data_IF_939501197946
#
_entry.id   IF_939501197946
#
_cell.length_a   1.000
_cell.length_b   1.000
_cell.length_c   1.000
_cell.angle_alpha   90.00
_cell.angle_beta   90.00
_cell.angle_gamma   90.00
#
_symmetry.space_group_name_H-M   'P 1'
#
loop_
_entity.id
_entity.type
_entity.pdbx_description
1 polymer ?
#
# COMPACT_ATOMS: atom_id res chain seq x y z
N UNK A 1 1.67 -1.58 -17.73
CA UNK A 1 2.85 -1.18 -16.26
C UNK A 1 2.70 0.31 -16.15
N UNK A 2 3.03 0.15 -15.07
CA UNK A 2 3.15 1.66 -14.34
C UNK A 2 4.54 2.18 -14.19
N UNK A 3 4.77 2.96 -14.37
CA UNK A 3 6.04 3.56 -14.44
C UNK A 3 6.96 3.25 -13.15
N UNK A 4 8.41 3.59 -12.57
CA UNK A 4 8.59 3.58 -11.20
C UNK A 4 7.99 5.13 -10.57
N UNK A 5 8.38 5.95 -11.66
CA UNK A 5 7.86 7.85 -11.47
C UNK A 5 6.29 7.77 -11.24
N UNK A 6 5.50 6.59 -11.94
CA UNK A 6 4.53 7.31 -12.05
C UNK A 6 3.88 6.87 -9.97
N UNK A 7 4.71 6.06 -9.74
CA UNK A 7 4.57 4.70 -8.70
C UNK A 7 5.25 6.07 -7.60
N UNK A 8 6.10 6.10 -7.67
CA UNK A 8 6.38 7.26 -6.86
C UNK A 8 5.68 8.61 -7.12
N UNK A 9 5.02 9.12 -7.38
CA UNK A 9 3.83 10.50 -7.60
C UNK A 9 2.93 10.19 -7.01
N UNK A 10 2.39 8.54 -7.17
CA UNK A 10 0.93 7.78 -6.09
C UNK A 10 1.56 8.17 -4.46
N UNK A 11 2.69 7.54 -4.11
CA UNK A 11 3.55 7.71 -2.70
C UNK A 11 3.66 8.87 -2.31
N UNK A 12 4.01 9.61 -3.15
CA UNK A 12 4.11 11.10 -2.62
C UNK A 12 2.96 11.62 -2.23
N UNK A 13 1.75 11.46 -3.19
CA UNK A 13 0.34 12.05 -2.87
C UNK A 13 0.00 11.67 -1.49
N UNK A 14 0.23 10.29 -1.26
CA UNK A 14 -0.15 9.91 -0.05
C UNK A 14 0.61 9.97 1.18
N UNK A 15 1.36 10.29 1.13
CA UNK A 15 2.45 10.92 2.09
C UNK A 15 1.95 12.24 2.54
N UNK A 16 2.28 13.05 1.54
CA UNK A 16 1.69 14.40 1.88
C UNK A 16 0.24 14.67 2.33
N UNK A 17 -0.75 13.73 1.79
CA UNK A 17 -2.14 14.03 2.54
C UNK A 17 -2.38 13.26 3.87
N UNK A 18 -1.94 12.24 3.92
CA UNK A 18 -2.34 11.55 5.12
C UNK A 18 -0.82 11.27 6.14
N UNK A 19 0.23 11.44 6.23
CA UNK A 19 1.25 11.12 6.91
C UNK A 19 1.60 9.74 7.23
N UNK A 20 1.52 8.55 6.59
CA UNK A 20 1.67 7.42 6.94
C UNK A 20 3.22 6.65 7.72
N UNK A 21 2.82 6.14 8.54
CA UNK A 21 3.81 5.25 8.94
C UNK A 21 5.14 4.40 7.89
N UNK A 22 4.62 3.65 7.11
CA UNK A 22 5.03 3.10 6.16
C UNK A 22 4.43 3.01 4.85
N UNK A 23 4.86 3.02 4.01
CA UNK A 23 4.09 2.37 2.61
C UNK A 23 4.86 1.47 2.25
N UNK A 24 4.35 -0.13 1.93
CA UNK A 24 5.32 -1.36 1.71
C UNK A 24 4.17 -1.44 0.06
N UNK A 25 4.99 -1.53 -1.59
CA UNK A 25 4.63 -2.63 -2.48
C UNK A 25 4.68 -3.95 -2.23
N UNK A 26 3.59 -4.62 -2.63
CA UNK A 26 3.77 -5.97 -2.59
C UNK A 26 2.99 -6.46 -4.16
N UNK A 27 2.69 -8.05 -3.90
CA UNK A 27 2.19 -8.67 -5.33
C UNK A 27 3.17 -8.61 -6.56
N UNK A 28 2.65 -8.57 -8.07
CA UNK A 28 3.59 -8.58 -8.99
C UNK A 28 4.32 -7.60 -8.97
N UNK A 29 3.99 -6.32 -8.50
CA UNK A 29 4.86 -5.00 -8.80
C UNK A 29 6.29 -5.25 -8.06
N UNK A 30 6.13 -6.18 -6.86
CA UNK A 30 7.37 -6.69 -5.83
C UNK A 30 7.95 -7.32 -6.56
N UNK A 31 7.34 -8.26 -6.80
CA UNK A 31 8.13 -9.63 -7.25
C UNK A 31 8.62 -9.40 -8.56
N UNK A 32 8.63 -8.63 -9.09
CA UNK A 32 8.80 -8.32 -10.66
C UNK A 32 8.17 -9.14 -12.21
N UNK A 33 6.93 -9.81 -11.49
CA UNK A 33 6.04 -10.40 -12.25
C UNK A 33 4.55 -9.73 -13.28
N UNK A 34 4.97 -8.40 -12.74
CA UNK A 34 3.67 -7.93 -13.05
C UNK A 34 3.83 -7.56 -14.98
N UNK A 35 2.33 -7.51 -14.97
CA UNK A 35 2.59 -7.33 -16.76
C UNK A 35 1.03 -6.16 -16.51
N UNK A 36 0.79 -5.61 -17.83
CA UNK A 36 0.00 -4.81 -18.04
C UNK A 36 -1.23 -4.89 -17.84
N UNK A 37 -1.61 -6.01 -17.15
CA UNK A 37 -2.84 -5.67 -16.37
C UNK A 37 -2.97 -6.64 -15.12
N UNK A 38 -1.88 -5.91 -14.60
CA UNK A 38 -1.60 -6.35 -13.12
C UNK A 38 -2.05 -5.04 -12.49
N UNK A 39 -2.78 -4.93 -10.99
CA UNK A 39 -2.79 -4.18 -9.95
C UNK A 39 -1.59 -3.61 -9.31
N UNK A 40 -1.62 -2.69 -8.81
CA UNK A 40 -0.57 -1.73 -8.06
C UNK A 40 -0.85 -2.13 -7.14
N UNK A 41 -0.30 -3.06 -5.62
CA UNK A 41 -0.38 -3.53 -4.46
C UNK A 41 0.00 -2.90 -3.90
N UNK A 42 -0.85 -1.56 -2.28
CA UNK A 42 0.51 -0.87 -1.76
C UNK A 42 -0.72 -1.08 0.00
N UNK A 43 0.60 -1.60 0.51
CA UNK A 43 0.14 -1.35 1.96
C UNK A 43 0.36 -0.37 2.77
N UNK A 44 -0.56 0.37 3.54
CA UNK A 44 -0.55 1.85 3.80
C UNK A 44 -0.68 1.26 5.49
N UNK A 45 0.41 1.77 6.06
CA UNK A 45 0.63 1.36 7.92
C UNK A 45 0.18 2.71 8.19
N UNK A 46 -0.61 3.19 8.98
CA UNK A 46 -1.15 4.08 9.23
C UNK A 46 -2.37 4.19 10.62
N UNK A 47 -2.31 5.20 11.33
CA UNK A 47 -3.11 5.28 12.41
C UNK A 47 -4.56 5.87 12.34
N UNK A 48 -5.88 4.73 11.91
CA UNK A 48 -6.93 5.26 11.52
C UNK A 48 -8.23 5.00 12.31
N UNK A 49 -9.42 6.29 12.84
CA UNK A 49 -10.09 5.93 13.10
C UNK A 49 -11.77 5.14 12.36
N UNK A 50 -11.44 4.93 11.54
CA UNK A 50 -12.24 4.42 10.73
C UNK A 50 -12.08 2.49 10.61
N UNK A 51 -13.37 1.95 10.49
CA UNK A 51 -13.43 0.54 10.59
C UNK A 51 -12.25 -0.01 9.30
N UNK A 52 -12.06 -1.33 9.29
CA UNK A 52 -11.15 -1.60 7.92
C UNK A 52 -11.07 -1.92 6.81
N UNK A 53 -12.68 -1.95 6.66
CA UNK A 53 -13.69 -1.70 5.37
C UNK A 53 -13.76 -0.42 4.59
N UNK A 54 -13.40 1.06 5.69
CA UNK A 54 -13.56 2.18 4.75
C UNK A 54 -12.43 2.82 4.92
N UNK A 55 -11.37 2.28 5.22
CA UNK A 55 -9.74 2.62 5.61
C UNK A 55 -9.41 3.48 4.14
N UNK A 56 -9.33 2.65 3.23
CA UNK A 56 -9.08 2.71 2.03
C UNK A 56 -9.70 3.86 1.02
N UNK A 57 -11.33 4.18 1.13
CA UNK A 57 -11.94 4.86 0.89
C UNK A 57 -11.07 6.37 0.64
N UNK A 58 -10.42 7.10 1.78
CA UNK A 58 -10.24 8.23 1.61
C UNK A 58 -8.86 8.73 1.11
N UNK A 59 -8.04 7.35 0.88
CA UNK A 59 -6.91 7.50 -0.12
C UNK A 59 -6.98 7.43 -1.91
N UNK A 60 -7.73 6.30 -1.68
CA UNK A 60 -8.61 6.13 -3.49
C UNK A 60 -9.14 7.46 -3.57
N UNK A 61 -9.59 8.45 -2.86
CA UNK A 61 -10.25 9.17 -3.60
C UNK A 61 -9.48 10.47 -4.00
N UNK A 62 -8.15 10.42 -3.78
CA UNK A 62 -7.00 10.98 -4.07
C UNK A 62 -6.76 10.95 -5.70
N UNK A 63 -7.01 10.06 -6.08
CA UNK A 63 -6.89 9.68 -7.25
C UNK A 63 -8.28 9.67 -8.08
N UNK A 64 -8.71 10.55 -8.55
CA UNK A 64 -9.79 10.31 -9.51
C UNK A 64 -9.67 11.54 -11.20
N UNK A 65 -9.36 10.43 -11.79
CA UNK A 65 -9.22 9.19 -12.17
C UNK A 65 -8.38 8.67 -11.83
N UNK A 66 -8.39 7.00 -11.15
CA UNK A 66 -7.19 6.32 -10.94
C UNK A 66 -5.74 6.22 -11.76
N UNK A 67 -4.83 7.03 -11.40
CA UNK A 67 -3.80 6.77 -13.06
C UNK A 67 -3.34 5.31 -13.16
N UNK A 68 -3.84 4.19 -12.52
CA UNK A 68 -3.92 2.75 -12.90
C UNK A 68 -4.27 2.04 -12.16
N UNK A 69 -4.68 0.57 -12.27
CA UNK A 69 -5.45 -0.54 -11.27
C UNK A 69 -4.55 -0.13 -10.17
N UNK A 70 -5.23 -0.26 -9.07
CA UNK A 70 -5.03 -0.13 -7.77
C UNK A 70 -5.80 -1.48 -6.31
N UNK A 71 -4.85 -1.31 -5.63
CA UNK A 71 -5.33 -1.95 -4.15
C UNK A 71 -4.60 -1.32 -3.33
N UNK A 72 -5.34 -0.66 -2.75
CA UNK A 72 -4.63 -0.38 -1.42
C UNK A 72 -4.97 -0.69 -0.47
N UNK A 73 -4.67 -1.40 0.74
CA UNK A 73 -4.73 -1.80 1.93
C UNK A 73 -4.37 -0.92 3.12
N UNK A 74 -5.17 -0.78 3.86
CA UNK A 74 -4.60 0.24 5.06
C UNK A 74 -5.02 -0.62 6.74
N UNK A 75 -3.85 -1.20 6.84
CA UNK A 75 -3.50 -1.38 8.38
C UNK A 75 -2.89 -0.94 9.28
N UNK A 76 -3.32 -0.34 10.51
CA UNK A 76 -2.53 0.16 11.61
C UNK A 76 -1.33 -0.49 12.66
N UNK A 77 -0.94 0.48 12.76
CA UNK A 77 0.68 -0.35 13.62
C UNK A 77 0.30 -1.74 14.54
N UNK A 78 -0.58 -1.31 15.19
CA UNK A 78 -1.15 -2.22 16.19
C UNK A 78 -1.41 -3.66 15.15
N UNK A 79 -2.28 -3.41 14.38
CA UNK A 79 -2.67 -4.49 13.68
C UNK A 79 -1.43 -5.11 12.85
N UNK A 80 -0.58 -4.59 12.45
CA UNK A 80 0.80 -4.93 11.86
C UNK A 80 1.46 -5.68 12.89
N UNK A 81 1.77 -5.43 14.29
CA UNK A 81 2.40 -6.05 14.84
C UNK A 81 1.44 -7.72 15.04
N UNK A 82 -0.14 -7.06 15.12
CA UNK A 82 -0.90 -8.17 15.46
C UNK A 82 -0.60 -10.51 14.70
N UNK A 83 -0.59 -9.08 13.33
CA UNK A 83 -0.80 -10.30 11.89
C UNK A 83 0.60 -10.69 11.36
N UNK A 84 1.69 -9.69 11.71
CA UNK A 84 3.00 -9.76 10.71
C UNK A 84 3.45 -11.48 11.47
N UNK A 85 3.75 -12.86 10.68
CA UNK A 85 4.36 -13.52 11.09
C UNK A 85 3.05 -14.50 10.75
N UNK A 86 1.72 -14.36 10.25
CA UNK A 86 0.72 -15.44 10.61
C UNK A 86 0.72 -16.05 8.78
N UNK A 87 0.76 -16.82 8.58
CA UNK A 87 1.38 -17.72 7.51
C UNK A 87 -0.16 -17.35 6.91
N UNK A 88 0.20 -17.07 5.39
CA UNK A 88 -0.20 -16.62 4.30
C UNK A 88 -1.79 -15.20 4.57
N UNK A 89 -0.89 -14.57 5.74
CA UNK A 89 -1.74 -13.21 6.03
C UNK A 89 -1.12 -11.99 5.16
N UNK A 90 -1.82 -11.39 4.57
CA UNK A 90 -1.34 -9.92 3.53
C UNK A 90 -0.24 -9.18 4.33
N UNK A 91 -0.21 -8.96 5.39
CA UNK A 91 0.72 -8.20 6.13
C UNK A 91 2.01 -9.36 6.30
N UNK A 92 2.02 -10.67 6.60
CA UNK A 92 3.30 -10.91 6.17
C UNK A 92 3.79 -11.39 5.00
N UNK A 93 2.79 -11.72 3.17
CA UNK A 93 3.11 -11.35 2.59
C UNK A 93 4.17 -9.56 2.37
N UNK A 94 3.63 -8.60 2.79
CA UNK A 94 3.68 -7.40 2.43
C UNK A 94 5.47 -7.62 3.20
N UNK A 95 5.55 -7.39 4.04
CA UNK A 95 6.63 -7.86 4.82
C UNK A 95 7.70 -8.65 4.72
N UNK A 96 7.15 -9.83 3.86
CA UNK A 96 8.96 -10.88 3.44
C UNK A 96 8.99 -10.24 2.23
N UNK A 97 8.01 -9.98 1.12
CA UNK A 97 8.40 -10.46 -0.38
C UNK A 97 8.13 -8.31 -0.97
N UNK A 98 7.75 -7.65 -0.13
CA UNK A 98 7.46 -6.64 -0.74
C UNK A 98 8.40 -5.37 -0.79
N UNK A 99 8.53 -4.66 -1.41
CA UNK A 99 9.17 -3.41 -1.17
C UNK A 99 9.11 -2.58 -0.60
N UNK A 100 9.60 -1.68 0.69
CA UNK A 100 9.34 -0.34 1.18
C UNK A 100 9.37 0.44 0.25
N UNK A 101 8.62 1.09 0.20
CA UNK A 101 8.55 2.66 -0.76
C UNK A 101 8.83 3.83 0.23
N UNK A 102 8.31 3.99 1.45
CA UNK A 102 8.34 5.30 2.07
C UNK A 102 8.28 4.52 3.53
N UNK A 103 8.88 5.24 4.57
CA UNK A 103 9.24 4.43 5.89
C UNK A 103 9.52 5.93 6.48
N UNK A 104 8.46 6.72 7.43
CA UNK A 104 8.72 7.75 8.34
C UNK A 104 9.68 7.74 9.39
N UNK A 105 10.99 8.73 9.12
CA UNK A 105 11.69 8.45 10.39
C UNK A 105 11.05 8.88 11.95
#
# INVERSE_FOLDING_TARGET
MISEDKIKNIVDKIVRNFNPNKIIMFGSYASGTANKDSDLDLLVVMNSDLPRHRRSAPLRLLFNPQPAPMDIIVQTPDEISHWNGVVNHVVTEAFTKGKVLYEKS
#
